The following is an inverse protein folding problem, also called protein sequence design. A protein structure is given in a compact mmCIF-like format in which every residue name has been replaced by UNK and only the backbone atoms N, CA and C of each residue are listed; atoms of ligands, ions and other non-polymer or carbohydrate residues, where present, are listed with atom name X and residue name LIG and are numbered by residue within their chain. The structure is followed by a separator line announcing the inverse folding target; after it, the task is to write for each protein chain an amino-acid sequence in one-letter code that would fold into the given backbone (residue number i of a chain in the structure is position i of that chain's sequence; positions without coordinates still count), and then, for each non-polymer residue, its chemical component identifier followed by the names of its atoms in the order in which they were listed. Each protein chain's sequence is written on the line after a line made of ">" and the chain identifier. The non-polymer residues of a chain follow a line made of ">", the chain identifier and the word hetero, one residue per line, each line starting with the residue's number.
data_IF_304153388502
#
_entry.id   IF_304153388502
#
_cell.length_a   1.000
_cell.length_b   1.000
_cell.length_c   1.000
_cell.angle_alpha   90.00
_cell.angle_beta   90.00
_cell.angle_gamma   90.00
#
_symmetry.space_group_name_H-M   'P 1'
#
loop_
_entity.id
_entity.type
_entity.pdbx_description
1 polymer ?
#
# COMPACT_ATOMS: atom_id res chain seq x y z
N UNK A 1 14.88 0.44 0.91
CA UNK A 1 12.93 0.08 1.18
C UNK A 1 13.11 -1.33 0.91
N UNK A 2 12.48 -1.84 1.50
CA UNK A 2 11.90 -3.50 1.55
C UNK A 2 10.25 -3.47 1.63
N UNK A 3 10.13 -3.98 0.54
CA UNK A 3 8.89 -4.11 -0.31
C UNK A 3 7.95 -5.48 0.54
N UNK A 4 7.42 -5.72 0.82
CA UNK A 4 6.44 -6.77 1.60
C UNK A 4 5.88 -7.35 0.71
N UNK A 5 4.92 -6.54 0.22
CA UNK A 5 3.99 -7.24 -1.11
C UNK A 5 3.60 -6.10 -2.08
N UNK A 6 3.31 -6.15 -3.58
CA UNK A 6 3.00 -5.67 -4.80
C UNK A 6 1.72 -6.19 -5.35
N UNK A 7 0.59 -5.54 -5.64
CA UNK A 7 -0.05 -5.97 -6.10
C UNK A 7 -0.83 -5.24 -7.50
N UNK A 8 -1.55 -5.72 -8.22
CA UNK A 8 -1.73 -4.62 -9.42
C UNK A 8 -3.49 -4.71 -9.59
N UNK A 9 -4.15 -3.46 -9.30
CA UNK A 9 -5.54 -3.09 -9.73
C UNK A 9 -6.16 -3.49 -10.79
N UNK A 10 -7.24 -3.14 -10.84
CA UNK A 10 -8.17 -3.35 -12.07
C UNK A 10 -7.70 -2.59 -13.30
N UNK A 11 -7.28 -1.10 -12.92
CA UNK A 11 -6.58 -0.05 -13.28
C UNK A 11 -5.44 0.14 -13.87
N UNK A 12 -4.67 -1.15 -13.19
CA UNK A 12 -3.36 -1.48 -13.48
C UNK A 12 -2.29 -0.23 -12.99
N UNK A 13 -2.77 -0.14 -12.15
CA UNK A 13 -1.90 0.87 -11.02
C UNK A 13 -1.26 -0.79 -10.12
N UNK A 14 0.23 -0.39 -10.02
CA UNK A 14 0.37 -1.58 -9.08
C UNK A 14 0.77 -0.83 -7.66
N UNK A 15 0.60 -1.33 -6.67
CA UNK A 15 0.19 -0.73 -4.87
C UNK A 15 1.52 -1.57 -4.78
N UNK A 16 1.87 -1.46 -3.55
CA UNK A 16 3.10 -1.73 -3.08
C UNK A 16 3.05 -1.54 -1.08
N UNK A 17 3.45 -2.39 -0.21
CA UNK A 17 3.29 -2.39 0.82
C UNK A 17 4.74 -2.14 1.32
N UNK A 18 4.70 -1.43 2.57
CA UNK A 18 6.29 -1.68 3.20
C UNK A 18 5.85 -0.73 4.45
N UNK A 19 7.25 -1.13 5.28
CA UNK A 19 7.33 -0.44 6.42
C UNK A 19 7.57 0.99 6.40
N UNK A 20 6.29 2.08 6.49
CA UNK A 20 7.35 3.21 6.87
C UNK A 20 7.69 4.00 8.07
N UNK A 21 8.99 3.76 8.12
CA UNK A 21 9.66 4.64 9.17
C UNK A 21 9.92 5.97 9.27
N UNK A 22 9.28 6.66 8.24
CA UNK A 22 9.28 8.20 8.88
C UNK A 22 8.04 8.24 9.39
N UNK A 23 7.25 7.53 9.50
CA UNK A 23 5.79 7.51 9.96
C UNK A 23 5.44 6.44 10.93
N UNK A 24 5.72 6.08 12.12
CA UNK A 24 5.91 5.24 13.92
C UNK A 24 6.10 4.12 13.31
N UNK A 25 7.03 3.60 12.10
CA UNK A 25 7.07 2.21 11.90
C UNK A 25 5.96 1.26 11.26
N UNK A 26 4.68 2.15 10.72
CA UNK A 26 3.30 1.73 9.74
C UNK A 26 3.73 1.10 8.97
N UNK A 27 2.42 0.20 8.63
CA UNK A 27 2.37 -0.34 7.36
C UNK A 27 1.66 0.27 6.32
N UNK A 28 2.48 0.76 5.44
CA UNK A 28 1.95 1.57 4.51
C UNK A 28 1.66 0.82 3.29
N UNK A 29 0.48 1.24 2.49
CA UNK A 29 0.43 0.63 1.18
C UNK A 29 0.02 2.00 0.23
N UNK A 30 0.64 2.20 -0.89
CA UNK A 30 0.80 2.99 -1.98
C UNK A 30 0.83 2.60 -3.10
N UNK A 31 0.20 3.78 -3.79
CA UNK A 31 0.72 3.25 -5.45
C UNK A 31 2.27 3.73 -5.86
N UNK A 32 3.07 3.10 -6.78
CA UNK A 32 4.18 2.79 -6.88
C UNK A 32 4.42 3.82 -7.78
N UNK A 33 5.54 4.53 -7.49
CA UNK A 33 6.22 6.04 -8.00
C UNK A 33 4.88 7.32 -7.82
N UNK A 34 4.23 6.83 -6.59
CA UNK A 34 3.36 8.33 -6.33
C UNK A 34 3.97 9.10 -5.20
N UNK A 35 4.91 10.08 -6.05
CA UNK A 35 6.17 10.72 -5.19
C UNK A 35 5.27 11.59 -4.19
N UNK A 36 4.22 12.22 -4.28
CA UNK A 36 3.61 13.45 -3.72
C UNK A 36 2.62 12.59 -2.54
N UNK A 37 2.92 11.26 -2.73
CA UNK A 37 2.04 11.26 -1.20
C UNK A 37 0.48 11.67 -1.50
N UNK A 38 -0.16 11.47 -2.57
CA UNK A 38 -1.06 11.54 -2.81
C UNK A 38 -2.20 10.97 -1.05
N UNK A 39 -3.15 11.31 -0.55
CA UNK A 39 -3.91 11.00 0.61
C UNK A 39 -4.50 10.36 -0.04
N UNK A 40 -5.30 10.21 -1.14
CA UNK A 40 -5.99 9.73 -1.88
C UNK A 40 -5.51 7.86 -2.31
N UNK A 41 -4.11 8.12 -2.36
CA UNK A 41 -3.43 6.68 -2.69
C UNK A 41 -2.51 6.33 -2.01
N UNK A 42 -2.46 6.61 -0.24
CA UNK A 42 -1.68 6.16 0.35
C UNK A 42 -2.43 5.80 1.67
N UNK A 43 -1.89 5.11 2.18
CA UNK A 43 -2.70 4.69 3.20
C UNK A 43 -1.80 3.30 4.41
N UNK A 44 -2.32 4.02 5.57
CA UNK A 44 -1.47 3.63 6.39
C UNK A 44 -2.15 2.48 7.96
N UNK A 45 -1.29 1.53 8.22
CA UNK A 45 -2.48 0.50 8.78
C UNK A 45 -0.63 0.13 10.01
N UNK A 46 -1.77 -0.34 11.49
CA UNK A 46 -0.85 -1.17 12.62
C UNK A 46 -0.39 -1.95 12.36
N UNK A 47 -1.28 -3.01 11.27
CA UNK A 47 -0.72 -4.06 11.50
C UNK A 47 -0.58 -5.07 9.83
N UNK A 48 0.65 -5.87 9.86
CA UNK A 48 0.22 -6.24 8.48
C UNK A 48 -0.57 -7.16 8.08
N UNK A 49 -1.19 -7.89 8.65
CA UNK A 49 -2.23 -8.21 8.44
C UNK A 49 -3.75 -7.21 7.92
N UNK A 50 -3.57 -5.97 8.29
CA UNK A 50 -4.62 -5.40 7.94
C UNK A 50 -4.30 -4.62 6.79
N UNK A 51 -2.85 -4.32 6.52
CA UNK A 51 -2.48 -3.81 4.78
C UNK A 51 -2.60 -4.84 4.33
N UNK A 52 -2.23 -6.25 4.10
CA UNK A 52 -2.66 -7.26 3.49
C UNK A 52 -4.08 -7.14 3.25
N UNK A 53 -4.76 -7.23 3.81
CA UNK A 53 -6.29 -7.36 3.45
C UNK A 53 -6.62 -6.51 2.80
N UNK A 54 -6.11 -5.34 2.82
CA UNK A 54 -6.49 -3.87 2.28
C UNK A 54 -6.17 -4.11 0.76
N UNK A 55 -4.57 -4.55 0.52
CA UNK A 55 -4.17 -5.05 -0.79
C UNK A 55 -4.97 -5.94 -1.23
N UNK A 56 -5.96 -7.04 -0.94
CA UNK A 56 -6.36 -8.09 -1.46
C UNK A 56 -8.17 -7.19 -2.12
N UNK A 57 -8.65 -6.51 -1.07
CA UNK A 57 -9.38 -6.62 -1.62
C UNK A 57 -9.83 -5.01 -2.92
N UNK A 58 -8.23 -4.27 -3.40
CA UNK A 58 -7.77 -3.75 -4.50
C UNK A 58 -7.80 -4.57 -5.72
N UNK A 59 -6.88 -5.72 -5.25
CA UNK A 59 -6.37 -6.92 -6.36
C UNK A 59 -8.11 -7.28 -7.06
N UNK A 60 -9.23 -7.13 -6.00
CA UNK A 60 -10.98 -8.08 -6.19
C UNK A 60 -11.71 -6.93 -7.00
N UNK A 61 -11.15 -6.14 -6.53
CA UNK A 61 -11.85 -4.16 -7.03
C UNK A 61 -11.93 -4.60 -8.76
N UNK A 62 -13.75 -4.25 -8.89
CA UNK A 62 -13.19 -4.04 -10.33
C UNK A 62 -13.88 -2.54 -10.81
#
# INVERSE_FOLDING_TARGET
>A
MEIIKRVTDSRKRTWECFVDRCYFDMYCVRVEGDRNFNSQLSFHFYTVNEAIDFMNLLKESH
#
